data_IF_504683365641
#
_entry.id   IF_504683365641
#
_cell.length_a   1.000
_cell.length_b   1.000
_cell.length_c   1.000
_cell.angle_alpha   90.00
_cell.angle_beta   90.00
_cell.angle_gamma   90.00
#
_symmetry.space_group_name_H-M   'P 1'
#
loop_
_entity.id
_entity.type
_entity.pdbx_description
1 polymer ?
#
# COMPACT_ATOMS: atom_id res chain seq x y z
N UNK A 1 -12.08 -4.90 -16.58
CA UNK A 1 -13.27 -4.12 -16.38
C UNK A 1 -14.75 -4.29 -15.76
N UNK A 2 -15.53 -5.18 -16.96
CA UNK A 2 -16.66 -6.22 -16.86
C UNK A 2 -16.73 -7.56 -15.63
N UNK A 3 -15.43 -7.96 -15.35
CA UNK A 3 -15.30 -8.62 -13.85
C UNK A 3 -16.01 -7.84 -13.09
N UNK A 4 -15.07 -6.55 -12.34
CA UNK A 4 -15.17 -5.52 -11.59
C UNK A 4 -16.78 -5.24 -11.42
N UNK A 5 -17.63 -4.71 -12.09
CA UNK A 5 -18.52 -4.05 -12.21
C UNK A 5 -19.69 -5.71 -12.24
N UNK A 6 -19.42 -6.60 -12.39
CA UNK A 6 -20.40 -7.76 -11.83
C UNK A 6 -20.51 -8.50 -10.85
N UNK A 7 -18.68 -8.04 -9.64
CA UNK A 7 -18.89 -8.60 -8.49
C UNK A 7 -19.49 -7.52 -7.72
N UNK A 8 -19.16 -6.24 -8.24
CA UNK A 8 -20.19 -4.76 -7.26
C UNK A 8 -21.80 -5.31 -7.53
N UNK A 9 -22.44 -5.68 -8.78
CA UNK A 9 -24.16 -6.05 -8.57
C UNK A 9 -24.03 -7.27 -8.50
N UNK A 10 -23.11 -7.82 -7.72
CA UNK A 10 -23.37 -9.51 -6.73
C UNK A 10 -23.53 -8.96 -5.23
N UNK A 11 -22.40 -8.29 -4.76
CA UNK A 11 -22.13 -7.44 -3.66
C UNK A 11 -23.72 -6.53 -2.98
N UNK A 12 -24.34 -5.46 -4.53
CA UNK A 12 -25.27 -5.21 -3.78
C UNK A 12 -26.57 -6.10 -4.02
N UNK A 13 -26.80 -6.91 -4.70
CA UNK A 13 -27.97 -7.73 -4.85
C UNK A 13 -27.96 -8.83 -3.83
N UNK A 14 -27.27 -9.29 -2.93
CA UNK A 14 -27.19 -10.55 -1.97
C UNK A 14 -27.16 -9.68 -0.61
N UNK A 15 -26.87 -8.67 -0.45
CA UNK A 15 -26.77 -8.41 1.38
C UNK A 15 -27.96 -7.23 1.37
N UNK A 16 -29.21 -8.16 2.47
CA UNK A 16 -30.42 -7.51 2.92
C UNK A 16 -30.42 -6.16 3.62
N UNK A 17 -29.25 -6.10 4.74
CA UNK A 17 -28.90 -5.02 5.69
C UNK A 17 -28.54 -3.63 4.98
N UNK A 18 -28.41 -2.58 4.88
CA UNK A 18 -27.67 -1.31 4.22
C UNK A 18 -26.66 -1.60 4.65
N UNK A 19 -26.14 -1.51 5.85
CA UNK A 19 -24.90 -1.40 6.55
C UNK A 19 -23.71 -2.46 5.89
N UNK A 20 -24.78 -3.61 6.59
CA UNK A 20 -23.49 -4.71 5.73
C UNK A 20 -23.15 -4.78 4.63
N UNK A 21 -24.08 -3.80 3.35
CA UNK A 21 -23.84 -4.15 2.08
C UNK A 21 -22.76 -2.91 1.97
N UNK A 22 -22.80 -1.88 2.57
CA UNK A 22 -21.69 -0.64 2.52
C UNK A 22 -20.52 -0.77 2.85
N UNK A 23 -20.18 -1.46 4.00
CA UNK A 23 -18.92 -2.42 4.47
C UNK A 23 -18.77 -3.51 3.20
N UNK A 24 -19.18 -4.29 3.06
CA UNK A 24 -18.94 -5.48 1.60
C UNK A 24 -18.15 -4.44 0.98
N UNK A 25 -19.57 -3.72 -0.04
CA UNK A 25 -18.52 -2.72 -1.06
C UNK A 25 -17.43 -1.67 -0.34
N UNK A 26 -17.02 -1.45 0.59
CA UNK A 26 -16.05 -0.94 1.18
C UNK A 26 -14.77 -1.66 1.54
N UNK A 27 -14.63 -3.09 1.89
CA UNK A 27 -14.24 -4.41 1.71
C UNK A 27 -13.45 -4.33 0.32
N UNK A 28 -14.51 -4.67 -0.66
CA UNK A 28 -14.20 -5.16 -2.16
C UNK A 28 -13.31 -3.94 -2.57
N UNK A 29 -13.35 -2.74 -2.49
CA UNK A 29 -12.84 -1.46 -3.45
C UNK A 29 -11.50 -1.38 -2.55
N UNK A 30 -11.52 -1.56 -1.31
CA UNK A 30 -9.82 -1.64 -0.63
C UNK A 30 -8.99 -2.92 -1.35
N UNK A 31 -9.79 -3.83 -1.36
CA UNK A 31 -8.93 -5.29 -1.99
C UNK A 31 -8.48 -4.76 -3.18
N UNK A 32 -9.06 -4.29 -4.17
CA UNK A 32 -9.07 -4.12 -5.36
C UNK A 32 -8.44 -2.71 -5.20
N UNK A 33 -7.85 -1.73 -5.23
CA UNK A 33 -6.91 -0.84 -4.87
C UNK A 33 -5.77 -1.46 -4.62
N UNK A 34 -5.76 -1.92 -3.40
CA UNK A 34 -4.73 -2.63 -2.74
C UNK A 34 -3.44 -3.77 -4.17
N UNK A 35 -4.74 -4.59 -4.98
CA UNK A 35 -4.49 -5.00 -5.88
C UNK A 35 -3.75 -4.60 -7.00
N UNK A 36 -4.51 -3.51 -7.30
CA UNK A 36 -3.95 -2.32 -8.51
C UNK A 36 -2.72 -1.61 -8.02
N UNK A 37 -2.71 -1.13 -6.76
CA UNK A 37 -1.33 -0.57 -6.65
C UNK A 37 -0.33 -1.24 -6.28
N UNK A 38 -0.34 -2.45 -5.95
CA UNK A 38 0.19 -3.90 -6.04
C UNK A 38 1.44 -3.80 -7.22
N UNK A 39 0.29 -4.01 -8.25
CA UNK A 39 0.63 -3.98 -9.66
C UNK A 39 1.49 -2.43 -10.14
N UNK A 40 0.70 -1.25 -9.44
CA UNK A 40 1.58 -0.20 -10.46
C UNK A 40 3.24 -0.15 -9.73
N UNK A 41 3.14 -0.19 -8.67
CA UNK A 41 4.35 -0.38 -7.56
C UNK A 41 5.30 -1.07 -8.37
N UNK A 42 5.35 -2.44 -9.19
CA UNK A 42 6.18 -3.35 -9.54
C UNK A 42 6.50 -2.98 -11.18
N UNK A 43 5.22 -2.40 -11.49
CA UNK A 43 5.68 -2.04 -12.84
C UNK A 43 6.48 -0.70 -13.03
N UNK A 44 6.74 0.05 -11.76
CA UNK A 44 7.33 1.43 -11.74
C UNK A 44 8.69 0.73 -10.91
N UNK A 45 8.23 -0.36 -10.36
CA UNK A 45 10.04 -0.36 -10.13
C UNK A 45 10.75 -1.69 -11.68
N UNK A 46 9.79 -1.37 -12.65
CA UNK A 46 10.66 -2.57 -13.62
C UNK A 46 11.21 -1.00 -14.36
N UNK A 47 10.06 -0.36 -14.58
CA UNK A 47 10.54 1.23 -15.47
C UNK A 47 12.11 1.96 -14.61
N UNK A 48 12.15 1.54 -13.57
CA UNK A 48 13.30 2.39 -12.75
C UNK A 48 14.23 1.55 -13.20
N UNK A 49 14.47 0.25 -13.79
CA UNK A 49 15.77 -1.04 -14.19
C UNK A 49 16.80 -0.04 -15.08
N UNK A 50 16.65 0.30 -15.93
CA UNK A 50 17.41 0.95 -17.13
C UNK A 50 18.17 2.20 -16.47
N UNK A 51 17.64 2.88 -16.06
CA UNK A 51 17.98 3.97 -15.22
C UNK A 51 19.21 3.74 -13.86
N UNK A 52 18.82 2.92 -13.52
CA UNK A 52 19.27 1.89 -12.12
C UNK A 52 20.72 1.96 -12.41
N UNK A 53 20.35 0.78 -13.61
CA UNK A 53 21.81 0.31 -14.46
C UNK A 53 23.07 1.00 -14.80
N UNK A 54 22.04 2.41 -15.83
CA UNK A 54 23.15 3.44 -16.36
C UNK A 54 23.83 4.20 -15.30
N UNK A 55 23.64 4.09 -13.81
CA UNK A 55 24.19 4.73 -12.90
C UNK A 55 25.32 3.91 -12.27
N UNK A 56 25.89 2.84 -12.70
CA UNK A 56 26.46 1.65 -12.68
C UNK A 56 26.37 0.87 -11.90
N UNK A 57 24.58 0.33 -11.35
CA UNK A 57 24.30 -0.30 -10.11
C UNK A 57 24.05 -1.70 -10.91
N UNK A 58 23.89 -2.81 -10.39
CA UNK A 58 23.65 -4.24 -10.68
C UNK A 58 22.74 -4.51 -10.07
N UNK A 59 21.68 -5.77 -10.48
CA UNK A 59 20.74 -5.97 -9.98
C UNK A 59 21.15 -7.32 -8.71
N UNK A 60 21.41 -7.07 -7.90
CA UNK A 60 21.50 -7.79 -6.43
C UNK A 60 20.40 -9.17 -6.29
N UNK A 61 18.93 -8.68 -6.11
CA UNK A 61 18.02 -9.88 -5.77
C UNK A 61 16.82 -8.61 -5.96
N UNK A 62 15.52 -9.93 -6.00
CA UNK A 62 14.29 -9.34 -6.12
C UNK A 62 13.83 -9.56 -4.04
N UNK A 63 13.37 -8.74 -3.48
CA UNK A 63 12.75 -8.93 -2.13
C UNK A 63 11.33 -8.46 -2.13
N UNK A 64 10.62 -8.91 -1.30
CA UNK A 64 8.62 -8.47 -0.94
C UNK A 64 9.45 -7.16 0.03
N UNK A 65 8.45 -6.46 -0.23
CA UNK A 65 8.32 -5.65 1.24
C UNK A 65 6.40 -5.43 1.16
N UNK A 66 6.10 -4.94 2.78
CA UNK A 66 4.78 -4.46 3.04
C UNK A 66 4.76 -3.22 3.67
N UNK A 67 4.06 -2.41 3.46
CA UNK A 67 3.15 -1.13 3.62
C UNK A 67 2.32 -0.71 3.74
N UNK A 68 1.47 -0.44 5.10
CA UNK A 68 0.87 -0.31 5.22
C UNK A 68 -0.08 1.28 5.03
N UNK A 69 -0.68 1.59 4.39
CA UNK A 69 -1.40 2.35 3.74
C UNK A 69 -3.11 2.48 4.09
N UNK A 70 -3.65 3.92 4.15
CA UNK A 70 -4.69 4.07 4.27
C UNK A 70 -6.11 3.03 4.05
N UNK A 71 -5.44 2.74 2.44
CA UNK A 71 -6.57 1.17 1.87
C UNK A 71 -5.86 -0.53 2.53
N UNK A 72 -4.82 0.00 3.58
CA UNK A 72 -4.71 -1.55 4.06
C UNK A 72 -3.18 -1.56 3.81
N UNK A 73 -3.09 -2.94 4.30
CA UNK A 73 -1.58 -3.29 3.99
C UNK A 73 -0.95 -3.85 2.13
N UNK A 74 -0.08 -3.37 2.17
CA UNK A 74 -0.01 -3.94 0.43
C UNK A 74 1.25 -4.31 0.08
N UNK A 75 0.99 -5.31 -0.01
CA UNK A 75 2.30 -6.74 -0.61
C UNK A 75 3.00 -6.51 -1.91
N UNK A 76 4.00 -6.32 -2.27
CA UNK A 76 4.47 -5.92 -3.47
C UNK A 76 6.36 -6.39 -3.65
N UNK A 77 6.88 -6.97 -4.88
CA UNK A 77 8.37 -7.07 -5.23
C UNK A 77 8.77 -6.02 -5.52
N UNK A 78 10.19 -5.66 -5.29
CA UNK A 78 11.27 -4.58 -5.75
C UNK A 78 12.20 -5.49 -5.75
N UNK A 79 13.13 -4.67 -6.63
CA UNK A 79 14.74 -4.76 -6.47
C UNK A 79 15.76 -3.88 -6.03
N UNK A 80 16.45 -4.90 -5.32
CA UNK A 80 17.67 -4.59 -4.48
C UNK A 80 19.32 -4.46 -5.82
N UNK A 81 19.44 -3.01 -5.64
CA UNK A 81 20.62 -2.87 -6.34
C UNK A 81 21.78 -3.11 -6.03
N UNK A 82 23.47 -3.14 -5.96
CA UNK A 82 24.25 -3.00 -5.43
C UNK A 82 25.21 -2.31 -6.26
N UNK A 83 26.16 -1.52 -6.11
CA UNK A 83 27.20 -1.38 -6.89
C UNK A 83 28.80 -1.24 -5.93
N UNK A 84 29.68 -1.58 -6.09
CA UNK A 84 31.17 -1.92 -6.02
C UNK A 84 31.39 0.00 -5.23
N UNK A 85 31.49 -0.14 -4.38
CA UNK A 85 32.33 1.86 -3.63
C UNK A 85 30.92 2.32 -2.77
N UNK A 86 29.29 1.92 -3.85
CA UNK A 86 28.06 2.29 -3.51
C UNK A 86 27.48 1.86 -2.28
N UNK A 87 26.48 2.17 -1.53
CA UNK A 87 25.40 1.65 -0.66
C UNK A 87 24.62 1.14 -1.73
N UNK A 88 24.33 -0.01 -1.03
CA UNK A 88 23.10 -0.80 -1.70
C UNK A 88 21.76 0.00 -1.47
N UNK A 89 20.82 0.04 -2.73
CA UNK A 89 19.48 0.90 -2.91
C UNK A 89 18.48 0.08 -3.35
N UNK A 90 17.50 0.70 -2.69
CA UNK A 90 15.91 0.16 -3.33
C UNK A 90 15.40 1.43 -4.32
N UNK A 91 15.49 1.74 -5.48
CA UNK A 91 14.94 2.47 -5.78
C UNK A 91 13.81 3.27 -5.73
N UNK A 92 12.57 1.83 -5.81
CA UNK A 92 11.65 2.70 -6.03
C UNK A 92 11.16 2.72 -4.08
N UNK A 93 11.84 2.29 -3.27
CA UNK A 93 11.44 2.93 -2.00
C UNK A 93 11.89 4.06 -1.95
N UNK A 94 12.78 4.53 -2.44
CA UNK A 94 13.41 6.36 -2.23
C UNK A 94 12.51 6.65 -3.17
N UNK A 95 11.93 6.74 -4.43
CA UNK A 95 10.78 7.72 -5.12
C UNK A 95 9.66 7.93 -4.04
N UNK A 96 9.33 6.66 -3.54
CA UNK A 96 7.91 6.46 -2.41
C UNK A 96 8.49 7.37 -1.23
N UNK A 97 9.33 7.74 -0.69
CA UNK A 97 10.06 8.41 0.33
C UNK A 97 9.66 7.30 1.41
N UNK A 98 10.11 5.57 1.62
CA UNK A 98 9.45 4.74 1.73
C UNK A 98 11.02 4.55 2.93
N UNK A 99 11.14 4.83 4.32
CA UNK A 99 12.50 4.56 5.34
C UNK A 99 12.57 3.17 5.29
N UNK A 100 14.01 3.03 5.63
CA UNK A 100 14.18 1.54 5.94
C UNK A 100 13.57 1.03 7.19
N UNK A 101 12.74 0.06 6.88
CA UNK A 101 12.13 -0.93 8.38
C UNK A 101 11.08 -0.20 8.87
N UNK A 102 10.41 1.45 7.70
CA UNK A 102 9.17 1.75 8.63
C UNK A 102 7.78 0.95 7.72
N UNK A 103 7.12 0.43 8.46
CA UNK A 103 5.71 -0.52 7.79
C UNK A 103 4.48 0.37 7.43
N UNK A 104 4.28 1.82 7.88
CA UNK A 104 3.97 2.77 7.43
C UNK A 104 4.28 3.64 6.69
N UNK A 105 3.15 3.93 5.10
CA UNK A 105 2.95 5.18 4.33
C UNK A 105 3.44 6.21 5.17
N UNK A 106 4.20 7.09 4.93
CA UNK A 106 4.50 8.81 5.34
C UNK A 106 2.71 9.52 5.43
N UNK A 107 1.87 9.20 4.47
CA UNK A 107 0.35 10.02 5.06
C UNK A 107 -0.19 8.88 5.92
N UNK A 108 -0.18 7.69 6.41
CA UNK A 108 -0.72 7.06 6.94
C UNK A 108 -0.18 7.48 8.35
N UNK A 109 1.03 7.95 8.69
CA UNK A 109 1.54 8.44 9.44
C UNK A 109 0.96 9.47 10.12
N UNK A 110 1.13 10.49 9.30
CA UNK A 110 0.93 11.98 9.48
C UNK A 110 -0.91 11.60 9.57
N UNK A 111 -1.63 11.24 9.54
CA UNK A 111 -3.20 11.08 9.48
C UNK A 111 -3.41 10.71 10.87
N UNK A 112 -2.52 9.94 10.83
CA UNK A 112 -2.73 8.95 12.71
C UNK A 112 -2.21 9.86 13.65
N UNK A 113 -0.97 10.84 13.37
CA UNK A 113 -1.05 11.77 14.20
C UNK A 113 -1.75 12.69 14.52
N UNK A 114 -2.48 13.37 13.37
CA UNK A 114 -3.52 14.35 13.33
C UNK A 114 -4.36 14.00 14.07
N UNK A 115 -4.73 12.83 13.92
CA UNK A 115 -6.14 12.49 15.30
C UNK A 115 -5.53 12.25 16.92
N UNK A 116 -4.09 11.59 16.76
CA UNK A 116 -3.70 11.31 18.28
C UNK A 116 -3.54 13.09 18.72
N UNK A 117 -3.47 13.83 18.34
CA UNK A 117 -3.09 15.25 18.75
C UNK A 117 -4.47 15.97 19.51
N UNK A 118 -5.77 15.64 19.32
CA UNK A 118 -6.74 16.24 19.25
C UNK A 118 -7.86 14.99 20.14
N UNK A 119 -7.21 14.10 20.20
CA UNK A 119 -7.90 12.56 20.16
C UNK A 119 -7.49 11.68 21.50
N UNK A 120 -7.74 11.02 22.28
CA UNK A 120 -6.90 10.13 23.27
C UNK A 120 -6.65 8.91 21.99
N UNK A 121 -5.58 8.11 22.62
CA UNK A 121 -5.17 6.97 22.06
C UNK A 121 -6.24 6.17 21.64
N UNK A 122 -6.83 5.75 22.63
CA UNK A 122 -8.00 4.49 22.66
C UNK A 122 -9.16 5.23 21.63
N UNK A 123 -9.39 6.29 21.11
CA UNK A 123 -10.34 7.11 20.50
C UNK A 123 -9.58 6.99 19.11
N UNK A 124 -8.42 7.49 18.86
CA UNK A 124 -7.72 7.45 17.65
C UNK A 124 -7.55 6.32 17.03
N UNK A 125 -7.48 4.98 18.28
CA UNK A 125 -7.33 3.52 17.33
C UNK A 125 -8.81 3.13 17.26
N UNK A 126 -9.97 3.65 17.68
CA UNK A 126 -11.36 3.60 17.56
C UNK A 126 -11.46 4.12 16.10
N UNK A 127 -11.23 5.60 15.66
CA UNK A 127 -11.19 5.87 14.61
C UNK A 127 -10.59 5.58 13.40
N UNK A 128 -9.18 5.03 13.52
CA UNK A 128 -8.06 4.54 12.62
C UNK A 128 -8.94 2.95 12.19
N UNK A 129 -9.35 2.78 13.16
CA UNK A 129 -9.83 0.60 12.86
C UNK A 129 -11.49 0.86 12.41
N UNK A 130 -12.00 2.14 12.70
CA UNK A 130 -13.33 2.32 12.21
C UNK A 130 -13.47 2.67 10.76
N UNK A 131 -12.84 3.97 10.43
CA UNK A 131 -12.38 4.78 9.18
C UNK A 131 -11.40 3.61 8.41
N UNK A 132 -10.66 3.20 8.23
CA UNK A 132 -9.65 2.52 7.31
C UNK A 132 -9.61 0.87 7.23
N UNK A 133 -9.53 0.46 6.53
CA UNK A 133 -8.95 -0.62 6.65
C UNK A 133 -7.35 -1.35 7.32
N UNK A 134 -7.20 -0.12 8.09
CA UNK A 134 -5.71 -0.48 9.22
C UNK A 134 -6.39 -1.51 9.80
N UNK A 135 -5.58 -2.98 9.87
CA UNK A 135 -6.25 -4.22 11.12
C UNK A 135 -4.79 -3.22 12.05
N UNK A 136 -5.00 -3.29 13.07
CA UNK A 136 -3.77 -2.19 13.94
C UNK A 136 -4.55 -3.05 14.62
#
# INVERSE_FOLDING_TARGET
MESVITDIVKIIKSENNVIAREKALMCYFFDLIRELMKLALEEVDAGLVEETKKQGYQIEKKNKRSVVTAFGEISYWRRRYACPGKKAQYPLDKLMGYDKYKRYSVLAVKDVLQVSSVATYRNTALAVNTLSCFNL
#
